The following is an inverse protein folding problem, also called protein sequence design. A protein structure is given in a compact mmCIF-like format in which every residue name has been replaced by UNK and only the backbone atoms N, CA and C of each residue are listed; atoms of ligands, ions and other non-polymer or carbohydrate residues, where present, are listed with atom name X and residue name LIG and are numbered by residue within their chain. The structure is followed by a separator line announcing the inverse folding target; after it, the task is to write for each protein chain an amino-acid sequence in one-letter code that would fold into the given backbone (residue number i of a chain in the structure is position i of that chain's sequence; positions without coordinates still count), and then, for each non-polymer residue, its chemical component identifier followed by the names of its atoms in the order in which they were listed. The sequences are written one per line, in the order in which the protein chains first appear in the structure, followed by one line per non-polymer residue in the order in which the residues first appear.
data_IF_290016447691
#
_entry.id   IF_290016447691
#
_cell.length_a   1.000
_cell.length_b   1.000
_cell.length_c   1.000
_cell.angle_alpha   90.00
_cell.angle_beta   90.00
_cell.angle_gamma   90.00
#
_symmetry.space_group_name_H-M   'P 1'
#
loop_
_entity.id
_entity.type
_entity.pdbx_description
1 polymer ?
#
# COMPACT_ATOMS: atom_id res chain seq x y z
N UNK A 1 -8.83 10.75 -0.35
CA UNK A 1 -7.64 10.47 -1.37
C UNK A 1 -7.65 8.94 -1.32
N UNK A 2 -6.42 8.59 -2.40
CA UNK A 2 -6.04 6.88 -2.23
C UNK A 2 -4.96 7.18 -1.93
N UNK A 3 -4.13 5.57 -1.52
CA UNK A 3 -3.06 5.17 -0.58
C UNK A 3 -2.08 5.70 -1.60
N UNK A 4 -2.04 6.01 -2.98
CA UNK A 4 -0.53 6.25 -4.13
C UNK A 4 -0.77 7.87 -3.77
N UNK A 5 -1.68 8.96 -3.78
CA UNK A 5 -1.39 10.44 -3.88
C UNK A 5 -1.15 10.42 -2.30
N UNK A 6 -1.21 9.62 -1.17
CA UNK A 6 -0.62 9.69 0.16
C UNK A 6 1.09 9.99 -0.04
N UNK A 7 1.43 8.48 -0.61
CA UNK A 7 2.76 8.22 -1.44
C UNK A 7 3.63 9.63 -2.08
N UNK A 8 2.71 9.28 -2.99
CA UNK A 8 3.21 10.84 -3.89
C UNK A 8 3.17 12.04 -3.36
N UNK A 9 2.61 12.58 -2.49
CA UNK A 9 2.53 13.63 -1.63
C UNK A 9 4.10 13.79 -1.24
N UNK A 10 4.13 12.68 -0.13
CA UNK A 10 5.30 12.62 0.72
C UNK A 10 6.50 12.41 0.30
N UNK A 11 6.60 11.71 -0.84
CA UNK A 11 7.81 11.89 -2.01
C UNK A 11 8.23 12.99 -2.35
N UNK A 12 7.52 13.85 -3.34
CA UNK A 12 7.55 14.96 -3.61
C UNK A 12 7.64 16.45 -2.44
N UNK A 13 7.19 16.17 -1.08
CA UNK A 13 7.71 17.12 -0.18
C UNK A 13 9.17 16.88 0.63
N UNK A 14 9.58 15.71 0.10
CA UNK A 14 10.90 14.91 0.95
C UNK A 14 11.47 14.94 -0.72
N UNK A 15 11.15 15.39 -1.73
CA UNK A 15 12.14 15.44 -3.35
C UNK A 15 12.78 14.12 -3.36
N UNK A 16 11.85 12.98 -3.27
CA UNK A 16 12.19 11.66 -2.96
C UNK A 16 11.83 11.02 -4.13
N UNK A 17 12.79 10.46 -5.12
CA UNK A 17 12.13 9.27 -6.17
C UNK A 17 11.26 8.10 -5.46
N UNK A 18 10.40 7.28 -6.74
CA UNK A 18 10.45 6.29 -6.19
C UNK A 18 11.10 4.97 -5.96
N UNK A 19 12.21 4.83 -6.50
CA UNK A 19 13.35 4.04 -5.77
C UNK A 19 13.85 4.15 -4.35
N UNK A 20 13.72 5.30 -3.81
CA UNK A 20 13.86 5.75 -2.34
C UNK A 20 13.31 5.72 -1.77
N UNK A 21 11.65 6.11 -1.79
CA UNK A 21 10.76 5.59 -0.98
C UNK A 21 10.12 4.07 -1.12
N UNK A 22 10.17 3.17 -2.07
CA UNK A 22 10.05 1.62 -2.19
C UNK A 22 11.01 1.19 -1.38
N UNK A 23 12.72 1.76 -1.32
CA UNK A 23 13.91 1.42 -0.47
C UNK A 23 13.62 1.71 1.10
N UNK A 24 12.82 2.75 1.50
CA UNK A 24 12.09 3.12 3.17
C UNK A 24 11.06 2.56 2.92
N UNK A 25 10.09 1.85 2.52
CA UNK A 25 8.86 1.38 2.86
C UNK A 25 9.10 -0.43 2.98
N UNK A 26 10.47 -0.82 2.12
CA UNK A 26 10.40 -2.26 2.43
C UNK A 26 9.53 -2.57 1.19
N UNK A 27 9.11 -1.86 0.17
CA UNK A 27 8.37 -2.52 -0.68
C UNK A 27 9.12 -2.14 -2.47
N UNK A 28 8.40 -3.06 -3.66
CA UNK A 28 8.99 -2.72 -4.69
C UNK A 28 8.98 -1.86 -5.52
N UNK A 29 9.34 -0.99 -6.21
CA UNK A 29 9.22 -0.18 -7.18
C UNK A 29 7.99 0.28 -7.93
N UNK A 30 8.16 -1.34 -8.13
CA UNK A 30 6.42 -1.85 -8.97
C UNK A 30 5.07 -1.31 -8.32
N UNK A 31 5.06 -1.76 -6.77
CA UNK A 31 4.51 -1.40 -6.06
C UNK A 31 3.95 -0.88 -5.90
N UNK A 32 5.23 0.51 -5.17
CA UNK A 32 4.79 2.09 -5.45
C UNK A 32 4.49 2.65 -6.99
N UNK A 33 4.56 2.11 -8.03
CA UNK A 33 4.22 2.71 -9.23
C UNK A 33 3.02 2.65 -9.05
N UNK A 34 2.42 1.43 -9.41
CA UNK A 34 1.32 0.81 -9.38
C UNK A 34 0.55 1.44 -7.96
N UNK A 35 0.42 1.96 -7.16
CA UNK A 35 0.01 2.40 -6.22
C UNK A 35 -0.38 4.17 -6.67
N UNK A 36 0.67 4.65 -7.40
CA UNK A 36 0.28 6.22 -7.30
C UNK A 36 -0.19 6.33 -9.07
N UNK A 37 -0.18 4.93 -9.44
CA UNK A 37 -1.34 5.33 -10.98
C UNK A 37 -2.68 5.67 -10.48
N UNK A 38 -3.12 5.29 -9.23
CA UNK A 38 -4.51 5.28 -8.50
C UNK A 38 -5.63 4.42 -8.94
N UNK A 39 -5.72 4.26 -10.26
CA UNK A 39 -6.88 3.67 -11.00
C UNK A 39 -5.88 2.64 -11.91
N UNK A 40 -6.48 1.45 -12.05
CA UNK A 40 -6.41 0.49 -12.63
C UNK A 40 -6.81 1.08 -14.57
N UNK A 41 -6.08 0.02 -15.08
CA UNK A 41 -6.73 0.27 -16.75
C UNK A 41 -7.88 0.56 -17.11
N UNK A 42 -8.58 0.64 -16.25
CA UNK A 42 -10.00 1.00 -16.94
C UNK A 42 -10.48 2.48 -16.62
N UNK A 43 -9.15 3.36 -15.66
CA UNK A 43 -9.42 4.45 -15.22
C UNK A 43 -10.56 4.88 -13.88
N UNK A 44 -11.04 4.02 -13.79
CA UNK A 44 -11.96 4.15 -12.68
C UNK A 44 -11.71 3.20 -11.22
N UNK A 45 -11.26 1.82 -11.75
CA UNK A 45 -11.58 1.34 -10.17
C UNK A 45 -10.47 1.70 -9.70
N UNK A 46 -9.98 1.96 -8.56
CA UNK A 46 -8.73 2.14 -7.34
C UNK A 46 -8.35 1.18 -7.45
N UNK A 47 -6.57 0.96 -7.62
CA UNK A 47 -6.22 0.11 -7.75
C UNK A 47 -5.67 -0.24 -6.34
N UNK A 48 -6.08 -1.71 -5.77
CA UNK A 48 -6.18 -2.60 -4.77
C UNK A 48 -5.40 -2.33 -3.78
N UNK A 49 -4.86 -2.63 -2.24
CA UNK A 49 -3.84 -2.29 -1.30
C UNK A 49 -3.57 -3.36 -0.52
N UNK A 50 -2.82 -3.73 -0.39
CA UNK A 50 -2.69 -5.11 0.25
C UNK A 50 -2.64 -4.49 2.45
N UNK A 51 -3.00 -4.70 2.93
CA UNK A 51 -2.57 -4.38 4.36
C UNK A 51 -1.41 -4.18 4.74
N UNK A 52 -0.39 -5.35 4.58
CA UNK A 52 0.68 -5.14 4.58
C UNK A 52 1.35 -4.21 4.03
N UNK A 53 1.05 -3.74 2.54
CA UNK A 53 1.11 -2.39 1.73
C UNK A 53 1.54 -1.04 2.72
N UNK A 54 -0.30 -0.74 3.58
CA UNK A 54 -0.46 -0.27 4.22
C UNK A 54 0.39 0.10 5.36
N UNK A 55 0.66 -1.15 6.06
CA UNK A 55 1.46 -0.80 7.21
C UNK A 55 3.26 -0.60 6.73
N UNK A 56 3.20 -0.80 5.87
CA UNK A 56 5.16 -0.12 5.19
C UNK A 56 4.90 0.96 5.20
N UNK A 57 3.81 1.68 4.77
CA UNK A 57 4.08 3.26 3.77
C UNK A 57 3.51 3.98 5.40
N UNK A 58 2.57 3.89 6.01
CA UNK A 58 2.29 4.04 7.46
C UNK A 58 3.76 4.03 8.38
N UNK A 59 4.85 2.93 8.28
CA UNK A 59 5.90 2.91 8.68
C UNK A 59 6.90 4.19 8.23
N UNK A 60 7.10 3.75 6.81
CA UNK A 60 7.87 4.89 6.32
C UNK A 60 7.43 6.62 6.17
N UNK A 61 6.56 6.88 6.07
CA UNK A 61 6.43 8.00 6.61
C UNK A 61 5.57 8.76 7.80
N UNK A 62 6.29 7.74 8.74
CA UNK A 62 5.67 7.94 10.65
C UNK A 62 4.59 8.03 11.00
N UNK A 63 3.58 7.47 10.41
CA UNK A 63 2.04 8.14 10.76
C UNK A 63 1.46 6.50 11.29
N UNK A 64 0.59 6.97 12.43
CA UNK A 64 -0.52 5.37 12.70
C UNK A 64 -0.77 5.07 11.73
N UNK A 65 -1.31 3.73 11.21
CA UNK A 65 -2.24 3.08 10.80
C UNK A 65 -3.59 3.61 10.72
N UNK A 66 -4.05 4.02 11.76
CA UNK A 66 -4.99 4.52 11.70
C UNK A 66 -5.43 5.88 11.46
N UNK A 67 -4.48 7.08 11.49
CA UNK A 67 -4.34 8.21 10.70
C UNK A 67 -4.80 7.74 9.17
N UNK A 68 -3.58 6.55 8.26
CA UNK A 68 -4.01 6.37 6.87
C UNK A 68 -5.21 6.15 6.91
N UNK A 69 -5.81 5.07 7.27
CA UNK A 69 -7.19 4.44 6.89
C UNK A 69 -8.29 5.69 7.50
N UNK A 70 -7.74 6.54 8.29
CA UNK A 70 -8.88 7.56 8.27
C UNK A 70 -9.00 8.63 7.32
N UNK A 71 -7.77 8.72 6.37
CA UNK A 71 -7.88 9.64 4.77
C UNK A 71 -8.08 8.84 3.73
N UNK A 72 -8.23 7.69 3.51
CA UNK A 72 -7.97 6.79 2.23
C UNK A 72 -9.19 6.93 1.82
N UNK A 73 -10.32 6.68 1.03
CA UNK A 73 -11.62 7.15 0.09
C UNK A 73 -11.94 5.46 0.35
N UNK A 74 -12.96 5.68 1.15
CA UNK A 74 -13.63 4.40 1.12
C UNK A 74 -14.24 3.33 -0.03
N UNK A 75 -13.53 3.30 -1.07
CA UNK A 75 -13.85 3.11 -2.34
C UNK A 75 -12.64 2.48 -2.71
N UNK A 76 -11.39 3.12 -1.91
CA UNK A 76 -10.14 2.11 -1.89
C UNK A 76 -10.19 0.68 -1.60
N UNK A 77 -10.08 -0.29 -2.30
CA UNK A 77 -10.26 -1.66 -1.75
C UNK A 77 -9.11 -1.86 -1.01
N UNK A 78 -9.34 -2.78 0.03
CA UNK A 78 -7.99 -3.17 1.32
C UNK A 78 -8.13 -4.39 1.22
N UNK A 79 -7.36 -5.62 0.46
CA UNK A 79 -6.94 -6.60 0.83
C UNK A 79 -5.78 -7.60 1.84
N UNK A 80 -6.86 -8.47 2.24
CA UNK A 80 -5.98 -8.78 3.68
C UNK A 80 -6.11 -10.12 3.37
N UNK A 81 -4.68 -10.81 3.03
CA UNK A 81 -4.17 -12.17 2.54
C UNK A 81 -4.44 -12.87 3.68
N UNK A 82 -5.01 -13.40 3.75
CA UNK A 82 -5.46 -14.74 4.79
C UNK A 82 -4.58 -15.64 4.66
N UNK A 83 -3.49 -16.14 5.46
CA UNK A 83 -3.37 -17.20 5.14
C UNK A 83 -3.65 -18.27 6.13
N UNK A 84 -4.59 -19.36 5.45
CA UNK A 84 -5.13 -19.97 6.05
C UNK A 84 -3.96 -21.12 6.11
N UNK A 85 -3.46 -21.66 7.18
CA UNK A 85 -2.57 -22.76 7.83
C UNK A 85 -3.34 -24.03 7.48
N UNK A 86 -3.52 -24.51 6.29
CA UNK A 86 -4.76 -25.48 6.23
C UNK A 86 -3.69 -26.29 5.82
N UNK A 87 -2.70 -26.76 5.71
CA UNK A 87 -2.19 -28.42 5.61
C UNK A 87 -1.22 -28.68 6.57
N UNK A 88 -1.38 -29.14 8.07
CA UNK A 88 -0.55 -29.82 8.21
C UNK A 88 -1.00 -31.42 8.23
N UNK A 89 -0.42 -32.31 7.75
CA UNK A 89 -0.87 -33.79 7.55
C UNK A 89 -1.01 -34.33 8.64
N UNK A 90 -1.98 -34.60 9.19
CA UNK A 90 -2.26 -35.57 10.40
C UNK A 90 -1.58 -36.82 9.86
N UNK A 91 -0.61 -37.05 10.70
CA UNK A 91 0.34 -38.42 10.31
C UNK A 91 -0.55 -39.44 11.03
N UNK A 92 -0.99 -40.81 10.05
CA UNK A 92 -1.57 -41.69 10.53
C UNK A 92 -0.25 -42.89 10.65
#
# INVERSE_FOLDING_TARGET
MYIGEIIKTYREQHNMTVEEFATRSNLSQTEINQLEELFQADGRTPHPVAMRQIKSIAEAIDQPISIIMNQISSDQEIVVNVVAESDQPHAK
#
